data_IF_610232172268
#
_entry.id   IF_610232172268
#
_cell.length_a   1.000
_cell.length_b   1.000
_cell.length_c   1.000
_cell.angle_alpha   90.00
_cell.angle_beta   90.00
_cell.angle_gamma   90.00
#
_symmetry.space_group_name_H-M   'P 1'
#
loop_
_entity.id
_entity.type
_entity.pdbx_description
1 polymer ?
#
# COMPACT_ATOMS: atom_id res chain seq x y z
N UNK A 1 12.53 19.63 30.04
CA UNK A 1 12.68 20.51 29.03
C UNK A 1 12.68 19.32 27.47
N UNK A 2 11.63 19.70 26.86
CA UNK A 2 11.55 18.87 25.72
C UNK A 2 12.21 19.06 24.36
N UNK A 3 12.80 18.64 23.87
CA UNK A 3 13.17 18.90 22.55
C UNK A 3 13.36 18.11 21.41
N UNK A 4 11.38 18.13 21.15
CA UNK A 4 10.74 17.95 20.30
C UNK A 4 9.46 18.96 19.39
N UNK A 5 10.35 19.97 19.15
CA UNK A 5 9.69 21.08 18.33
C UNK A 5 11.01 21.43 17.27
N UNK A 6 11.59 20.79 16.50
CA UNK A 6 11.85 21.17 15.12
C UNK A 6 10.84 20.44 14.63
N UNK A 7 10.30 21.77 13.73
CA UNK A 7 9.39 20.51 12.74
C UNK A 7 9.60 19.67 11.62
N UNK A 8 8.92 18.65 12.07
CA UNK A 8 8.81 17.30 11.82
C UNK A 8 8.63 17.87 9.89
N UNK A 9 9.63 17.53 9.05
CA UNK A 9 9.11 17.86 7.76
C UNK A 9 8.45 17.08 7.31
N UNK A 10 6.93 16.67 8.06
CA UNK A 10 6.03 15.86 7.76
C UNK A 10 6.07 15.80 5.83
N UNK A 11 6.03 14.80 5.57
CA UNK A 11 6.14 14.49 4.26
C UNK A 11 5.00 15.38 3.39
N UNK A 12 5.45 16.53 3.32
CA UNK A 12 4.71 17.62 2.46
C UNK A 12 4.18 17.25 1.04
N UNK A 13 5.71 16.87 0.51
CA UNK A 13 5.11 15.85 -0.42
C UNK A 13 4.33 14.93 -0.79
N UNK A 14 3.98 14.00 0.18
CA UNK A 14 3.03 13.08 0.02
C UNK A 14 1.91 13.93 -0.16
N UNK A 15 1.14 14.96 0.30
CA UNK A 15 0.10 15.75 0.54
C UNK A 15 0.12 16.77 -0.48
N UNK A 16 0.78 16.86 -1.44
CA UNK A 16 0.65 17.89 -2.78
C UNK A 16 -0.31 16.78 -3.54
N UNK A 17 -1.63 17.91 -3.56
CA UNK A 17 -2.24 17.73 -4.52
C UNK A 17 -1.53 17.14 -6.11
N UNK A 18 -2.46 16.22 -6.79
CA UNK A 18 -2.20 15.58 -7.64
C UNK A 18 -2.92 15.29 -8.71
N UNK A 19 -2.05 14.91 -9.89
CA UNK A 19 -3.32 13.82 -10.96
C UNK A 19 -2.39 12.39 -10.37
N UNK A 20 -3.00 10.95 -10.18
CA UNK A 20 -2.89 9.61 -10.12
C UNK A 20 -3.07 9.49 -11.85
N UNK A 21 -2.15 8.43 -12.13
CA UNK A 21 -1.80 7.66 -13.61
C UNK A 21 -1.61 6.47 -13.19
N UNK A 22 -2.96 5.10 -12.98
CA UNK A 22 -2.23 3.66 -13.13
C UNK A 22 -1.77 2.99 -14.51
N UNK A 23 -1.01 2.48 -14.00
CA UNK A 23 -0.12 1.87 -15.27
C UNK A 23 -0.85 0.57 -15.44
N UNK A 24 -1.23 0.16 -16.62
CA UNK A 24 -1.75 -1.34 -16.86
C UNK A 24 -1.51 -1.70 -18.60
N UNK A 25 -1.09 -3.18 -18.42
CA UNK A 25 -0.43 -3.60 -19.33
C UNK A 25 -1.10 -5.10 -19.36
N UNK A 26 -1.49 -5.55 -20.30
CA UNK A 26 -2.62 -7.16 -20.25
C UNK A 26 -3.35 -7.27 -19.12
N UNK A 27 -4.06 -6.31 -19.10
CA UNK A 27 -5.21 -6.55 -18.24
C UNK A 27 -4.55 -6.34 -16.56
N UNK A 28 -3.02 -6.27 -16.72
CA UNK A 28 -2.61 -6.26 -15.08
C UNK A 28 -1.81 -5.27 -14.83
N UNK A 29 -2.16 -4.79 -13.70
CA UNK A 29 -2.25 -3.57 -13.22
C UNK A 29 -0.12 -3.70 -12.47
N UNK A 30 -0.02 -2.33 -13.12
CA UNK A 30 1.93 -2.71 -13.18
C UNK A 30 2.66 -1.47 -12.10
N UNK A 31 1.42 -0.76 -11.55
CA UNK A 31 1.89 0.27 -10.57
C UNK A 31 1.17 1.45 -10.79
N UNK A 32 1.39 2.48 -9.91
CA UNK A 32 0.86 4.34 -9.90
C UNK A 32 1.99 4.87 -10.44
N UNK A 33 2.00 6.16 -11.27
CA UNK A 33 2.67 7.46 -10.64
C UNK A 33 2.24 8.72 -10.32
N UNK A 34 2.52 9.11 -9.03
CA UNK A 34 1.55 10.36 -9.02
C UNK A 34 2.54 11.68 -9.60
N UNK A 35 1.50 12.45 -10.17
CA UNK A 35 1.85 13.96 -10.66
C UNK A 35 2.00 14.95 -9.99
N UNK A 36 2.45 15.72 -9.09
CA UNK A 36 1.82 16.54 -8.47
C UNK A 36 2.21 17.97 -9.55
N UNK A 37 1.91 18.81 -9.42
CA UNK A 37 2.60 20.16 -10.37
C UNK A 37 2.09 21.12 -9.65
N UNK A 38 3.58 21.55 -8.89
CA UNK A 38 3.26 23.17 -8.10
C UNK A 38 4.12 24.48 -9.21
N UNK A 39 4.00 25.52 -8.76
CA UNK A 39 4.41 26.73 -9.18
C UNK A 39 5.95 26.88 -9.85
N UNK A 40 6.97 26.18 -9.23
CA UNK A 40 8.03 25.93 -9.56
C UNK A 40 8.94 24.57 -10.10
N UNK A 41 7.93 23.99 -10.23
CA UNK A 41 8.44 22.50 -10.56
C UNK A 41 7.43 21.56 -10.99
N UNK A 42 7.70 20.41 -11.53
CA UNK A 42 6.82 19.50 -11.17
C UNK A 42 7.63 18.12 -10.17
N UNK A 43 6.86 17.76 -9.51
CA UNK A 43 7.24 16.52 -8.49
C UNK A 43 6.76 15.17 -9.08
N UNK A 44 7.31 13.78 -8.83
CA UNK A 44 7.24 12.53 -9.68
C UNK A 44 7.13 11.73 -8.43
N UNK A 45 6.37 10.81 -8.21
CA UNK A 45 6.70 9.33 -7.67
C UNK A 45 5.97 8.44 -8.32
N UNK A 46 7.04 7.50 -8.45
CA UNK A 46 6.30 6.04 -8.89
C UNK A 46 6.29 5.33 -7.85
N UNK A 47 5.32 4.28 -8.12
CA UNK A 47 5.00 3.12 -7.31
C UNK A 47 4.84 2.07 -7.81
N UNK A 48 5.73 1.19 -8.20
CA UNK A 48 5.94 0.52 -9.07
C UNK A 48 5.95 -0.90 -8.33
N UNK A 49 5.40 -1.95 -9.37
CA UNK A 49 5.48 -3.71 -8.62
C UNK A 49 6.84 -3.91 -9.11
N UNK A 50 7.23 -5.18 -8.65
CA UNK A 50 8.28 -5.89 -9.08
C UNK A 50 8.40 -6.28 -9.88
N UNK A 51 7.43 -6.69 -10.67
CA UNK A 51 6.72 -7.12 -12.01
C UNK A 51 7.27 -6.20 -13.40
N UNK A 52 7.43 -5.09 -12.73
CA UNK A 52 7.67 -3.64 -13.93
C UNK A 52 9.00 -3.64 -14.53
N UNK A 53 10.05 -4.34 -13.89
CA UNK A 53 11.49 -4.32 -14.36
C UNK A 53 11.99 -4.61 -15.45
N UNK A 54 11.18 -5.04 -16.46
CA UNK A 54 11.20 -5.54 -17.85
C UNK A 54 10.96 -4.36 -18.49
N UNK A 55 10.18 -3.58 -18.42
CA UNK A 55 9.40 -2.21 -19.00
C UNK A 55 9.40 -0.73 -18.40
N UNK A 56 10.21 -1.18 -17.33
CA UNK A 56 10.72 0.59 -16.49
C UNK A 56 11.29 1.61 -16.94
N UNK A 57 11.84 1.36 -18.36
CA UNK A 57 12.36 2.09 -19.08
C UNK A 57 11.62 3.22 -20.04
N UNK A 58 10.55 2.02 -20.37
CA UNK A 58 9.68 2.63 -21.14
C UNK A 58 8.78 3.76 -20.20
N UNK A 59 8.19 2.93 -19.08
CA UNK A 59 7.46 3.26 -18.15
C UNK A 59 7.81 5.11 -18.05
N UNK A 60 9.25 5.01 -17.33
CA UNK A 60 9.86 6.55 -17.31
C UNK A 60 9.73 7.43 -18.60
N UNK A 61 10.53 6.98 -19.62
CA UNK A 61 10.40 7.55 -20.59
C UNK A 61 8.66 8.10 -20.98
N UNK A 62 7.95 7.78 -21.00
CA UNK A 62 6.43 7.85 -21.45
C UNK A 62 6.10 9.07 -20.32
N UNK A 63 6.32 8.91 -19.10
CA UNK A 63 5.78 9.61 -18.24
C UNK A 63 6.87 11.28 -17.97
N UNK A 64 7.73 11.09 -18.26
CA UNK A 64 8.58 12.46 -18.01
C UNK A 64 8.21 12.52 -20.04
N UNK A 65 7.98 12.47 -20.74
CA UNK A 65 7.28 12.40 -22.23
C UNK A 65 6.16 13.35 -21.85
N UNK A 66 5.41 12.47 -21.52
CA UNK A 66 3.98 13.07 -21.01
C UNK A 66 4.02 14.67 -19.98
N UNK A 67 4.48 15.05 -19.05
CA UNK A 67 4.94 16.15 -18.22
C UNK A 67 5.59 16.76 -19.03
N UNK A 68 6.74 16.26 -19.93
CA UNK A 68 7.57 17.44 -20.63
C UNK A 68 6.40 18.20 -21.88
N UNK A 69 5.38 17.29 -22.12
CA UNK A 69 4.43 18.22 -23.01
C UNK A 69 3.81 19.30 -22.53
N UNK A 70 2.79 19.37 -21.30
CA UNK A 70 2.58 20.20 -21.13
C UNK A 70 3.27 21.61 -20.50
N UNK A 71 4.29 21.36 -19.85
CA UNK A 71 5.00 22.57 -18.99
C UNK A 71 6.57 22.45 -19.23
N UNK A 72 7.61 23.25 -19.68
CA UNK A 72 8.81 23.19 -19.51
C UNK A 72 8.76 24.05 -18.11
N UNK A 73 9.15 22.59 -17.22
CA UNK A 73 9.33 23.13 -15.82
C UNK A 73 10.20 22.02 -15.19
N UNK A 74 11.37 22.29 -14.21
CA UNK A 74 12.28 21.48 -13.81
C UNK A 74 11.53 19.93 -13.52
N UNK A 75 12.01 19.03 -13.82
CA UNK A 75 10.78 17.76 -13.47
C UNK A 75 11.75 16.73 -12.31
N UNK A 76 11.24 16.95 -10.98
CA UNK A 76 11.81 16.01 -9.97
C UNK A 76 10.96 15.04 -9.20
N UNK A 77 11.89 13.90 -9.39
CA UNK A 77 11.40 12.72 -9.04
C UNK A 77 12.49 11.59 -7.55
N UNK A 78 11.21 11.45 -6.97
CA UNK A 78 11.55 10.44 -5.95
C UNK A 78 11.76 9.33 -6.09
N UNK A 79 12.90 8.62 -6.20
CA UNK A 79 13.95 7.33 -6.50
C UNK A 79 14.22 6.43 -5.19
N UNK A 80 13.74 5.38 -4.55
CA UNK A 80 14.16 4.60 -3.28
C UNK A 80 14.70 3.57 -4.04
N UNK A 81 16.17 3.09 -3.29
CA UNK A 81 17.07 2.80 -4.09
C UNK A 81 16.70 1.14 -4.12
N UNK A 82 15.76 0.76 -3.21
CA UNK A 82 15.13 -0.88 -3.30
C UNK A 82 14.47 -0.93 -4.41
N UNK A 83 13.80 -0.05 -5.28
CA UNK A 83 13.06 -0.30 -6.46
C UNK A 83 13.47 0.11 -7.70
N UNK A 84 14.42 -1.38 -7.55
CA UNK A 84 14.46 -2.27 -8.69
C UNK A 84 15.03 -1.47 -10.17
N UNK A 85 16.16 -0.31 -9.86
CA UNK A 85 16.57 0.14 -11.35
C UNK A 85 16.29 1.52 -11.65
N UNK A 86 14.98 2.02 -10.57
CA UNK A 86 14.36 3.09 -11.53
C UNK A 86 15.85 4.22 -11.46
N UNK A 87 16.77 4.55 -10.85
CA UNK A 87 17.90 5.41 -10.72
C UNK A 87 18.06 5.35 -12.19
N UNK A 88 18.50 4.08 -12.79
CA UNK A 88 19.12 4.23 -13.28
C UNK A 88 18.28 4.39 -15.06
N UNK A 89 17.12 4.14 -15.05
CA UNK A 89 16.17 4.30 -15.85
C UNK A 89 16.19 6.09 -16.01
N UNK A 90 16.40 6.52 -14.90
CA UNK A 90 15.88 8.21 -14.66
C UNK A 90 17.09 9.23 -15.22
N UNK A 91 18.35 8.13 -14.92
CA UNK A 91 19.87 8.72 -15.57
C UNK A 91 19.71 9.00 -17.39
N UNK A 92 19.44 7.31 -17.77
CA UNK A 92 18.64 6.99 -18.82
C UNK A 92 18.16 8.31 -19.81
N UNK A 93 17.45 8.80 -18.85
CA UNK A 93 16.54 9.83 -19.50
C UNK A 93 16.89 11.44 -19.06
N UNK A 94 18.30 11.37 -18.30
CA UNK A 94 19.20 12.76 -18.60
C UNK A 94 18.89 13.30 -17.17
N UNK A 95 18.01 12.83 -16.24
CA UNK A 95 17.81 13.14 -14.79
C UNK A 95 19.47 12.62 -13.83
N UNK A 96 19.71 13.57 -13.07
CA UNK A 96 20.75 13.92 -12.25
C UNK A 96 20.71 13.52 -10.77
N UNK A 97 21.23 13.40 -9.84
CA UNK A 97 20.84 12.85 -8.43
C UNK A 97 21.00 14.78 -7.99
N UNK A 98 20.27 14.98 -7.16
CA UNK A 98 20.37 15.94 -6.53
C UNK A 98 20.40 16.40 -5.55
N UNK A 99 19.67 15.49 -4.33
CA UNK A 99 19.25 15.02 -2.98
C UNK A 99 19.47 13.63 -2.48
N UNK A 100 20.08 13.16 -1.53
CA UNK A 100 20.20 11.90 -1.37
C UNK A 100 19.27 12.27 0.05
N UNK A 101 18.72 11.01 0.71
CA UNK A 101 18.09 10.74 1.62
C UNK A 101 18.12 9.35 2.37
N UNK A 102 18.52 9.43 3.59
CA UNK A 102 18.43 8.15 4.44
C UNK A 102 17.20 8.31 5.53
N UNK A 103 17.05 6.87 4.95
CA UNK A 103 15.38 6.40 6.18
C UNK A 103 16.20 5.74 7.17
N UNK A 104 16.11 5.73 8.40
CA UNK A 104 15.56 4.65 8.92
C UNK A 104 14.28 3.94 9.31
N UNK A 105 14.78 2.52 8.78
CA UNK A 105 13.59 1.79 8.95
C UNK A 105 14.07 1.01 10.41
N UNK A 106 12.86 1.42 11.42
CA UNK A 106 12.45 0.42 12.45
C UNK A 106 11.42 -1.01 12.51
N UNK A 107 12.20 -2.03 12.40
CA UNK A 107 11.38 -3.37 12.93
C UNK A 107 10.57 -3.38 13.82
N UNK A 108 9.62 -3.55 13.86
CA UNK A 108 8.49 -3.19 15.51
C UNK A 108 7.96 -5.03 15.02
N UNK A 109 8.20 -5.69 16.29
CA UNK A 109 7.79 -7.26 16.29
C UNK A 109 6.36 -6.85 17.22
N UNK A 110 5.35 -7.50 16.77
CA UNK A 110 3.88 -7.54 17.82
C UNK A 110 4.13 -8.52 18.31
N UNK A 111 3.67 -9.00 19.63
CA UNK A 111 3.66 -10.25 20.17
C UNK A 111 1.94 -10.28 19.82
N UNK A 112 1.56 -11.43 18.67
CA UNK A 112 0.21 -11.69 19.42
C UNK A 112 -0.36 -12.78 20.12
N UNK A 113 -1.37 -12.39 20.55
CA UNK A 113 -2.29 -13.48 22.24
C UNK A 113 -2.92 -14.29 21.49
N UNK A 114 -2.41 -15.58 20.93
CA UNK A 114 -3.94 -16.50 20.38
C UNK A 114 -4.63 -16.43 21.35
N UNK A 115 -5.91 -16.26 20.84
CA UNK A 115 -7.26 -16.31 21.97
C UNK A 115 -7.61 -17.53 21.69
N UNK A 116 -7.03 -18.41 22.74
CA UNK A 116 -7.63 -20.46 23.37
C UNK A 116 -9.23 -20.38 22.76
N UNK A 117 -9.01 -21.82 21.73
CA UNK A 117 -10.61 -21.64 21.18
C UNK A 117 -10.87 -22.37 22.88
N UNK A 118 -11.90 -21.69 23.28
CA UNK A 118 -13.04 -22.00 23.98
C UNK A 118 -13.81 -23.73 23.91
N UNK A 119 -13.04 -24.94 24.35
CA UNK A 119 -13.93 -26.08 23.80
C UNK A 119 -15.42 -26.11 24.72
N UNK A 120 -16.35 -25.71 24.22
CA UNK A 120 -17.82 -25.81 24.45
C UNK A 120 -17.92 -26.96 25.20
N UNK A 121 -18.12 -26.71 26.61
CA UNK A 121 -18.66 -28.70 27.45
C UNK A 121 -20.35 -28.86 26.45
N UNK A 122 -19.66 -30.24 25.83
CA UNK A 122 -21.06 -31.08 25.51
C UNK A 122 -22.08 -31.19 26.30
N UNK A 123 -23.18 -30.59 26.75
CA UNK A 123 -24.45 -30.66 27.49
C UNK A 123 -24.78 -32.16 26.92
N UNK A 124 -24.75 -33.69 27.31
CA UNK A 124 -25.71 -34.63 27.13
C UNK A 124 -26.54 -34.30 27.74
N UNK A 125 -27.60 -34.37 26.65
CA UNK A 125 -28.86 -34.44 26.61
C UNK A 125 -29.61 -35.61 27.26
N UNK A 126 -29.81 -35.67 28.75
CA UNK A 126 -30.10 -37.01 29.12
C UNK A 126 -31.75 -37.11 28.42
N UNK A 127 -32.12 -38.24 27.88
CA UNK A 127 -33.78 -38.51 27.02
C UNK A 127 -34.23 -38.58 28.82
N UNK A 128 -35.16 -38.05 29.07
CA UNK A 128 -36.36 -38.23 29.85
C UNK A 128 -36.93 -39.02 28.82
N UNK A 129 -37.43 -40.53 29.43
CA UNK A 129 -38.59 -41.71 29.25
C UNK A 129 -39.80 -40.80 29.02
N UNK A 130 -40.28 -41.03 27.92
CA UNK A 130 -41.65 -40.67 28.02
C UNK A 130 -42.69 -41.74 28.64
N UNK A 131 -43.12 -41.16 29.38
CA UNK A 131 -44.46 -41.56 30.37
C UNK A 131 -45.59 -41.94 29.40
N UNK A 132 -46.04 -43.02 28.65
CA UNK A 132 -47.10 -43.04 28.40
C UNK A 132 -48.06 -43.80 29.07
N UNK A 133 -49.08 -42.81 29.64
CA UNK A 133 -50.26 -42.91 30.38
C UNK A 133 -51.35 -43.45 29.51
N UNK A 134 -51.77 -44.71 29.55
CA UNK A 134 -52.39 -45.34 28.82
C UNK A 134 -53.90 -45.31 29.83
N UNK A 135 -54.96 -44.78 29.71
CA UNK A 135 -56.16 -44.28 30.11
C UNK A 135 -57.04 -45.76 29.20
N UNK A 136 -56.64 -46.29 30.95
CA UNK A 136 -58.75 -47.90 30.38
C UNK A 136 -59.53 -47.11 31.18
N UNK A 137 -60.59 -46.27 30.71
CA UNK A 137 -61.79 -46.01 30.93
C UNK A 137 -62.25 -48.00 31.69
N UNK A 138 -62.73 -48.12 32.94
CA UNK A 138 -63.62 -48.81 33.33
C UNK A 138 -65.06 -48.19 33.68
N UNK A 139 -66.30 -48.63 32.97
CA UNK A 139 -67.87 -48.86 32.96
C UNK A 139 -68.19 -49.93 33.70
N UNK A 140 -69.31 -49.20 34.58
CA UNK A 140 -69.73 -49.47 35.52
C UNK A 140 -69.47 -49.80 37.14
#
# INVERSE_FOLDING_TARGET
MTSDDAPKLDDWWENLGGTNYLLERDETLLGLVRISRGRLATWVRFHLTPQTAAVLDQIVQETIALIAQTRTRPIYVAARDYEGGIAAALAAVGFTPRLERSHMVKHTTVRVRETATWMKPVLETSKIPVIHTTQHAREK
#
